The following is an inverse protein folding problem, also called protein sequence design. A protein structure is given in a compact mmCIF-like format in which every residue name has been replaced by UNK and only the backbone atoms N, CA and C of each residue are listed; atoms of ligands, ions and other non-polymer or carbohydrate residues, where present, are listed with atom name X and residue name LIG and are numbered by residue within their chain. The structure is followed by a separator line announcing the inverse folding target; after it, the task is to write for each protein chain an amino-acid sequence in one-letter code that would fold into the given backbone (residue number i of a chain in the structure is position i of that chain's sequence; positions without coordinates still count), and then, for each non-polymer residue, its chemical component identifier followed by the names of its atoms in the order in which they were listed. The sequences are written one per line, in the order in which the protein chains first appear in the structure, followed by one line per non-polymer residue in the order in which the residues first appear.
data_IF_563901355763
#
_entry.id   IF_563901355763
#
_cell.length_a   1.000
_cell.length_b   1.000
_cell.length_c   1.000
_cell.angle_alpha   90.00
_cell.angle_beta   90.00
_cell.angle_gamma   90.00
#
_symmetry.space_group_name_H-M   'P 1'
#
loop_
_entity.id
_entity.type
_entity.pdbx_description
1 polymer ?
#
# COMPACT_ATOMS: atom_id res chain seq x y z
N UNK A 1 41.34 83.00 -21.66
CA UNK A 1 42.17 81.86 -21.07
C UNK A 1 40.74 80.45 -20.75
N UNK A 2 41.48 79.77 -22.31
CA UNK A 2 40.55 78.50 -22.16
C UNK A 2 40.53 77.43 -21.16
N UNK A 3 39.53 76.83 -21.06
CA UNK A 3 39.52 75.51 -19.60
C UNK A 3 40.25 74.41 -19.73
N UNK A 4 39.75 73.83 -18.66
CA UNK A 4 38.67 72.47 -18.71
C UNK A 4 38.34 72.27 -16.94
N UNK A 5 37.13 72.77 -17.03
CA UNK A 5 36.59 71.78 -16.12
C UNK A 5 36.27 70.23 -15.82
N UNK A 6 36.91 70.09 -15.00
CA UNK A 6 37.15 68.02 -14.49
C UNK A 6 35.70 67.79 -14.43
N UNK A 7 34.53 66.97 -15.53
CA UNK A 7 33.32 66.51 -15.30
C UNK A 7 34.01 64.96 -14.71
N UNK A 8 33.36 64.44 -13.41
CA UNK A 8 33.70 62.93 -13.02
C UNK A 8 32.25 61.85 -13.56
N UNK A 9 32.81 61.40 -15.02
CA UNK A 9 31.78 60.45 -15.35
C UNK A 9 31.83 59.21 -14.56
N UNK A 10 31.04 58.75 -13.23
CA UNK A 10 30.87 57.79 -12.76
C UNK A 10 30.23 56.52 -13.38
N UNK A 11 30.86 55.96 -14.51
CA UNK A 11 30.04 55.05 -15.36
C UNK A 11 30.17 53.93 -14.78
N UNK A 12 28.59 53.59 -13.68
CA UNK A 12 27.78 52.70 -13.76
C UNK A 12 27.72 51.59 -14.69
N UNK A 13 28.41 50.55 -14.14
CA UNK A 13 28.31 49.24 -15.08
C UNK A 13 27.42 48.75 -14.60
N UNK A 14 26.47 48.33 -15.00
CA UNK A 14 25.29 47.12 -14.55
C UNK A 14 25.95 46.10 -14.86
N UNK A 15 26.18 45.63 -14.12
CA UNK A 15 26.49 44.09 -14.46
C UNK A 15 24.90 43.06 -14.77
N UNK A 16 24.83 43.66 -16.24
CA UNK A 16 23.65 42.40 -16.39
C UNK A 16 24.22 41.12 -16.15
N UNK A 17 23.70 40.54 -15.03
CA UNK A 17 23.97 39.13 -15.08
C UNK A 17 23.13 38.39 -15.51
N UNK A 18 23.65 37.77 -17.12
CA UNK A 18 22.80 36.89 -17.84
C UNK A 18 22.75 35.50 -16.98
N UNK A 19 21.67 35.77 -16.15
CA UNK A 19 20.79 34.73 -15.55
C UNK A 19 21.05 33.46 -16.94
N UNK A 20 21.96 32.18 -16.75
CA UNK A 20 21.92 31.05 -17.20
C UNK A 20 19.99 30.36 -17.22
N UNK A 21 19.28 30.11 -17.91
CA UNK A 21 17.95 30.15 -17.47
C UNK A 21 17.91 28.34 -17.32
N UNK A 22 18.70 27.74 -16.44
CA UNK A 22 18.71 26.77 -16.22
C UNK A 22 17.27 26.05 -15.43
N UNK A 23 17.09 25.19 -15.99
CA UNK A 23 15.53 24.52 -15.82
C UNK A 23 15.47 22.85 -15.45
N UNK A 24 14.54 22.40 -15.18
CA UNK A 24 14.22 20.55 -15.00
C UNK A 24 12.91 20.55 -15.43
N UNK A 25 12.88 19.84 -16.64
CA UNK A 25 11.16 19.35 -17.24
C UNK A 25 10.92 17.99 -16.54
N UNK A 26 9.98 17.61 -15.76
CA UNK A 26 9.07 16.74 -15.03
C UNK A 26 7.93 16.21 -16.20
N UNK A 27 8.65 15.16 -16.78
CA UNK A 27 7.36 14.50 -17.34
C UNK A 27 6.96 13.19 -16.82
N UNK A 28 5.38 13.70 -16.11
CA UNK A 28 4.08 12.74 -16.32
C UNK A 28 3.39 11.97 -17.59
N UNK A 29 4.69 10.28 -17.77
CA UNK A 29 3.29 9.63 -18.58
C UNK A 29 2.52 8.82 -18.29
N UNK A 30 2.36 9.34 -17.24
CA UNK A 30 0.98 8.08 -16.62
C UNK A 30 -0.19 8.79 -17.08
N UNK A 31 -1.46 7.90 -17.09
CA UNK A 31 -2.75 8.54 -17.24
C UNK A 31 -3.79 8.98 -16.10
N UNK A 32 -2.79 9.25 -14.98
CA UNK A 32 -3.58 10.19 -13.77
C UNK A 32 -2.57 11.17 -13.41
N UNK A 33 -2.85 12.15 -12.64
CA UNK A 33 -1.90 13.63 -12.50
C UNK A 33 -1.80 13.11 -11.01
N UNK A 34 -0.43 13.84 -11.20
CA UNK A 34 0.91 13.52 -10.09
C UNK A 34 0.87 14.97 -9.50
N UNK A 35 0.59 15.39 -8.19
CA UNK A 35 0.35 15.89 -7.17
C UNK A 35 2.14 15.85 -6.38
N UNK A 36 2.53 17.14 -6.43
CA UNK A 36 3.83 17.17 -5.82
C UNK A 36 4.40 17.81 -4.74
N UNK A 37 5.11 18.38 -4.51
CA UNK A 37 6.09 19.48 -3.70
C UNK A 37 7.63 19.38 -3.89
N UNK A 38 8.16 20.38 -4.16
CA UNK A 38 9.56 20.12 -4.21
C UNK A 38 9.97 21.02 -2.89
N UNK A 39 11.28 19.95 -2.38
CA UNK A 39 11.78 20.44 -0.78
C UNK A 39 11.02 20.90 0.34
N UNK A 40 10.25 19.74 0.61
CA UNK A 40 9.32 19.87 1.72
C UNK A 40 9.90 20.35 2.66
N UNK A 41 10.16 21.19 3.97
CA UNK A 41 10.60 21.57 4.64
C UNK A 41 10.97 20.31 5.54
N UNK A 42 9.92 19.69 6.33
CA UNK A 42 10.24 18.74 7.11
C UNK A 42 10.76 17.33 6.35
N UNK A 43 11.04 17.62 5.55
CA UNK A 43 11.73 16.33 5.09
C UNK A 43 13.45 16.15 4.70
N UNK A 44 13.11 17.73 4.42
CA UNK A 44 15.04 17.76 3.93
C UNK A 44 15.91 17.69 4.26
N UNK A 45 15.38 17.45 5.89
CA UNK A 45 16.55 16.80 7.00
C UNK A 45 16.83 15.63 7.62
N UNK A 46 16.17 14.64 6.72
CA UNK A 46 15.95 13.43 6.55
C UNK A 46 17.27 13.14 4.96
N UNK A 47 17.96 11.88 5.41
CA UNK A 47 18.28 11.09 3.68
C UNK A 47 17.40 10.24 3.66
N UNK A 48 16.67 10.29 2.37
CA UNK A 48 15.82 9.29 1.49
C UNK A 48 16.38 7.84 1.41
N UNK A 49 17.72 7.86 1.76
CA UNK A 49 18.56 6.42 1.17
C UNK A 49 18.23 5.50 3.13
N UNK A 50 17.95 6.64 4.21
CA UNK A 50 17.74 5.78 5.53
C UNK A 50 16.72 4.85 5.51
N UNK A 51 16.92 4.46 6.23
CA UNK A 51 15.48 2.66 6.85
C UNK A 51 14.12 3.62 7.24
N UNK A 52 14.59 4.98 8.43
CA UNK A 52 13.58 5.65 9.04
C UNK A 52 12.34 6.02 7.98
N UNK A 53 13.59 6.60 6.60
CA UNK A 53 12.55 7.26 5.89
C UNK A 53 11.48 7.53 5.08
N UNK A 54 10.84 6.19 5.05
CA UNK A 54 9.49 5.72 4.78
C UNK A 54 8.53 5.58 5.98
N UNK A 55 8.73 6.14 7.18
CA UNK A 55 8.16 6.15 7.95
C UNK A 55 7.60 7.84 8.35
N UNK A 56 9.26 8.80 8.32
CA UNK A 56 8.55 9.88 8.06
C UNK A 56 7.82 10.36 6.96
N UNK A 57 8.04 9.55 5.85
CA UNK A 57 7.45 10.26 4.95
C UNK A 57 5.49 9.45 4.93
N UNK A 58 5.37 8.54 5.51
CA UNK A 58 4.13 8.42 5.89
C UNK A 58 3.59 9.67 7.37
N UNK A 59 4.10 9.64 8.22
CA UNK A 59 3.58 10.88 8.76
C UNK A 59 3.82 12.09 8.29
N UNK A 60 4.33 12.32 7.27
CA UNK A 60 4.52 13.70 6.59
C UNK A 60 3.00 13.40 5.71
N UNK A 61 2.86 12.59 5.27
CA UNK A 61 1.60 12.83 4.61
C UNK A 61 0.27 12.69 5.46
N UNK A 62 0.24 12.03 6.80
CA UNK A 62 -0.43 11.99 7.83
C UNK A 62 -1.42 12.74 8.48
N UNK A 63 0.19 14.17 8.32
CA UNK A 63 -0.42 15.16 9.38
C UNK A 63 -0.15 16.75 8.63
N UNK A 64 -1.08 17.48 9.34
CA UNK A 64 -1.33 19.16 8.33
C UNK A 64 -2.24 18.96 7.20
N UNK A 65 -1.72 20.37 6.36
CA UNK A 65 -2.53 20.59 5.18
C UNK A 65 -1.00 21.27 4.33
N UNK A 66 -1.52 21.07 3.19
CA UNK A 66 -0.26 21.15 2.30
C UNK A 66 -1.07 21.64 0.89
N UNK A 67 -0.17 22.93 -0.17
CA UNK A 67 -0.41 22.54 -1.20
C UNK A 67 0.11 22.30 -2.26
N UNK A 68 -0.15 21.07 -2.94
CA UNK A 68 0.78 20.40 -4.04
C UNK A 68 0.85 20.70 -5.27
N UNK A 69 1.72 21.38 -6.27
CA UNK A 69 1.81 21.24 -7.57
C UNK A 69 1.22 20.19 -8.38
N UNK A 70 0.21 20.35 -9.65
CA UNK A 70 -0.09 19.17 -10.21
C UNK A 70 0.68 19.17 -11.80
N UNK A 71 0.66 17.91 -11.95
CA UNK A 71 1.10 17.52 -13.51
C UNK A 71 0.23 16.59 -14.11
N UNK A 72 -0.61 17.06 -15.06
CA UNK A 72 -1.91 16.08 -15.07
C UNK A 72 -1.16 15.02 -16.19
N UNK A 73 -1.90 14.31 -16.55
CA UNK A 73 -1.84 13.16 -17.25
C UNK A 73 -1.30 13.37 -18.68
N UNK A 74 -0.31 12.87 -19.13
CA UNK A 74 0.92 13.13 -20.33
C UNK A 74 1.24 14.16 -20.61
N UNK A 75 1.54 14.86 -19.86
CA UNK A 75 1.96 16.52 -19.36
C UNK A 75 3.54 17.04 -19.45
N UNK A 76 4.17 17.93 -19.75
CA UNK A 76 5.36 18.38 -18.95
C UNK A 76 5.15 19.77 -18.19
N UNK A 77 6.14 19.26 -17.09
CA UNK A 77 6.01 20.74 -16.20
C UNK A 77 7.48 21.10 -16.03
N UNK A 78 8.07 22.65 -16.81
CA UNK A 78 8.93 23.17 -16.31
C UNK A 78 9.39 23.67 -14.96
N UNK A 79 10.51 23.05 -14.30
CA UNK A 79 10.30 24.04 -12.41
C UNK A 79 11.81 24.71 -13.33
N UNK A 80 11.46 26.44 -12.74
CA UNK A 80 12.08 27.55 -12.81
C UNK A 80 12.51 27.78 -11.29
N UNK A 81 13.30 28.71 -11.30
CA UNK A 81 13.74 29.55 -9.50
C UNK A 81 14.22 28.43 -8.34
N UNK A 82 14.90 27.21 -9.28
CA UNK A 82 15.31 26.32 -7.91
C UNK A 82 16.95 26.91 -7.53
N UNK A 83 17.39 26.76 -6.62
CA UNK A 83 18.60 27.25 -6.02
C UNK A 83 19.69 26.11 -6.50
N UNK A 84 21.12 26.28 -6.71
CA UNK A 84 21.84 25.38 -7.23
C UNK A 84 22.18 24.25 -6.46
N UNK A 85 22.11 22.88 -6.73
CA UNK A 85 22.55 21.88 -5.74
C UNK A 85 21.11 20.67 -6.06
N UNK A 86 21.48 19.77 -5.00
CA UNK A 86 20.44 18.55 -4.83
C UNK A 86 18.69 19.04 -4.57
N UNK A 87 18.02 18.69 -4.91
CA UNK A 87 16.43 18.82 -4.63
C UNK A 87 15.39 17.34 -4.20
N UNK A 88 14.95 17.61 -3.95
CA UNK A 88 13.87 16.48 -3.43
C UNK A 88 12.18 16.95 -3.72
N UNK A 89 12.26 16.04 -4.95
CA UNK A 89 10.26 16.00 -5.31
C UNK A 89 9.65 14.78 -4.31
N UNK A 90 8.54 15.07 -3.54
CA UNK A 90 7.99 14.25 -3.09
C UNK A 90 6.74 14.48 -3.72
N UNK A 91 5.92 13.40 -4.02
CA UNK A 91 4.21 13.57 -4.65
C UNK A 91 3.79 12.33 -4.31
N UNK A 92 2.38 12.31 -4.92
CA UNK A 92 1.47 11.35 -5.20
C UNK A 92 0.71 11.01 -6.66
N UNK A 93 0.25 10.14 -7.28
CA UNK A 93 -0.85 9.96 -8.25
C UNK A 93 -1.69 10.15 -7.79
N UNK A 94 -2.51 10.77 -8.20
CA UNK A 94 -4.26 10.63 -7.83
C UNK A 94 -4.79 9.45 -8.59
N UNK A 95 -5.48 8.47 -8.46
CA UNK A 95 -6.18 7.76 -8.79
C UNK A 95 -7.56 7.51 -8.80
N UNK A 96 -8.13 7.82 -9.60
CA UNK A 96 -10.00 7.60 -9.69
C UNK A 96 -10.21 6.52 -8.74
N UNK A 97 -11.28 6.86 -7.60
CA UNK A 97 -12.26 5.94 -6.75
C UNK A 97 -10.73 4.95 -6.14
N UNK A 98 -9.58 5.48 -5.78
CA UNK A 98 -8.72 4.94 -4.81
C UNK A 98 -8.81 5.62 -3.36
N UNK A 99 -8.63 4.43 -2.54
CA UNK A 99 -8.71 5.23 -1.18
C UNK A 99 -7.20 5.29 -0.51
N UNK A 100 -6.42 5.10 -1.23
CA UNK A 100 -4.40 5.22 -0.90
C UNK A 100 -4.41 5.79 -2.44
N UNK A 101 -3.64 6.93 -2.49
CA UNK A 101 -2.44 7.36 -3.85
C UNK A 101 -0.96 6.89 -3.33
N UNK A 102 -0.27 6.07 -4.21
CA UNK A 102 1.07 5.86 -4.59
C UNK A 102 1.97 6.72 -4.49
N UNK A 103 2.87 7.05 -3.40
CA UNK A 103 3.68 8.50 -3.22
C UNK A 103 5.13 7.69 -3.96
N UNK A 104 5.53 8.83 -4.53
CA UNK A 104 6.71 8.60 -5.25
C UNK A 104 7.70 9.83 -4.73
N UNK A 105 8.65 9.55 -4.54
CA UNK A 105 10.14 10.45 -4.06
C UNK A 105 11.12 10.29 -5.58
N UNK A 106 11.60 11.47 -5.82
CA UNK A 106 12.57 12.01 -6.73
C UNK A 106 13.88 13.19 -6.41
N UNK A 107 14.82 12.41 -6.54
CA UNK A 107 16.09 13.13 -6.32
C UNK A 107 16.30 13.69 -7.46
N UNK A 108 16.55 14.90 -7.65
CA UNK A 108 17.14 15.39 -8.53
C UNK A 108 18.18 16.64 -8.86
N UNK A 109 19.01 16.96 -9.43
CA UNK A 109 19.88 18.69 -9.41
C UNK A 109 19.74 19.03 -10.08
N UNK A 110 19.66 20.72 -9.86
CA UNK A 110 19.42 21.67 -10.60
C UNK A 110 20.79 22.49 -10.66
N UNK A 111 21.21 23.31 -11.46
CA UNK A 111 22.49 23.54 -11.95
C UNK A 111 23.41 23.09 -12.43
N UNK A 112 25.05 23.58 -12.44
CA UNK A 112 25.96 23.45 -13.33
C UNK A 112 26.15 23.37 -14.56
N UNK A 113 26.66 23.53 -15.68
CA UNK A 113 27.23 23.50 -16.85
C UNK A 113 25.21 22.64 -18.17
N UNK A 114 24.85 22.44 -17.19
CA UNK A 114 23.49 21.25 -17.99
C UNK A 114 22.56 22.39 -17.75
N UNK A 115 22.07 23.32 -18.79
CA UNK A 115 20.70 24.17 -19.11
C UNK A 115 19.83 23.88 -18.65
N UNK A 116 19.39 22.51 -19.18
CA UNK A 116 18.51 21.71 -19.07
C UNK A 116 18.31 20.33 -18.84
N UNK A 117 17.67 19.93 -17.83
CA UNK A 117 17.44 18.44 -17.72
C UNK A 117 16.22 18.11 -17.12
N UNK A 118 15.82 16.64 -17.80
CA UNK A 118 14.33 16.22 -18.01
C UNK A 118 14.55 14.66 -17.26
N UNK A 119 13.66 15.00 -16.18
CA UNK A 119 13.14 13.52 -15.50
C UNK A 119 11.96 13.31 -15.79
N UNK A 120 11.54 12.15 -15.97
CA UNK A 120 10.22 11.21 -15.70
C UNK A 120 10.03 10.46 -14.91
N UNK A 121 8.42 11.02 -14.51
CA UNK A 121 7.72 10.03 -13.58
C UNK A 121 7.08 8.98 -13.49
N UNK A 122 7.31 8.03 -13.00
CA UNK A 122 6.34 6.78 -13.24
C UNK A 122 5.93 6.30 -11.62
N UNK A 123 4.49 5.99 -11.80
CA UNK A 123 3.61 5.59 -10.98
C UNK A 123 4.65 4.32 -10.00
N UNK A 124 5.34 3.43 -11.15
CA UNK A 124 6.01 2.51 -10.40
C UNK A 124 7.38 3.13 -10.06
N UNK A 125 8.66 2.19 -9.51
CA UNK A 125 8.01 1.33 -8.28
C UNK A 125 7.53 2.22 -7.21
N UNK A 126 6.44 1.46 -6.00
CA UNK A 126 5.71 2.67 -5.58
C UNK A 126 6.52 2.85 -4.25
N UNK A 127 6.44 3.78 -3.90
CA UNK A 127 7.48 4.01 -1.62
C UNK A 127 6.47 3.23 -0.86
N UNK A 128 5.87 3.90 -0.70
CA UNK A 128 4.23 3.77 -0.07
C UNK A 128 2.99 3.75 -0.41
N UNK A 129 1.89 4.26 0.32
CA UNK A 129 0.72 4.12 -0.08
C UNK A 129 -0.31 5.65 0.74
N UNK A 130 -0.34 6.61 0.66
CA UNK A 130 -0.89 7.58 1.45
C UNK A 130 -2.12 7.19 1.55
N UNK A 131 -3.16 7.73 2.93
CA UNK A 131 -4.87 7.37 2.18
C UNK A 131 -5.27 9.04 1.97
N UNK A 132 -6.48 8.71 1.29
CA UNK A 132 -6.64 9.79 0.30
C UNK A 132 -7.83 10.27 2.02
N UNK A 133 -8.21 11.73 2.02
CA UNK A 133 -9.09 12.27 2.74
C UNK A 133 -8.81 12.42 4.39
N UNK A 134 -7.32 12.21 4.36
CA UNK A 134 -6.59 12.28 5.79
C UNK A 134 -5.79 13.34 5.51
N UNK A 135 -4.81 13.41 6.53
CA UNK A 135 -3.65 14.79 6.57
C UNK A 135 -3.60 15.96 5.78
N UNK A 136 -2.50 15.91 4.54
CA UNK A 136 -2.07 16.46 3.51
C UNK A 136 -3.21 16.22 2.34
N UNK A 137 -3.88 15.33 2.42
CA UNK A 137 -4.78 14.44 1.60
C UNK A 137 -6.33 14.50 1.45
N UNK A 138 -6.29 15.44 2.54
CA UNK A 138 -7.84 15.66 2.80
C UNK A 138 -8.52 16.12 1.50
N UNK A 139 -8.06 17.21 0.67
CA UNK A 139 -8.73 17.93 -0.09
C UNK A 139 -8.50 17.52 -1.39
N UNK A 140 -8.27 16.00 -1.07
CA UNK A 140 -7.93 14.82 -2.84
C UNK A 140 -9.10 13.90 -2.84
N UNK A 141 -10.49 14.08 -2.05
CA UNK A 141 -11.48 13.13 -1.95
C UNK A 141 -11.63 13.28 -3.30
N UNK A 142 -11.60 12.51 -4.22
CA UNK A 142 -12.45 12.59 -5.57
C UNK A 142 -13.60 11.81 -5.36
N UNK A 143 -14.58 12.86 -5.37
CA UNK A 143 -15.95 12.31 -5.41
C UNK A 143 -16.21 10.87 -5.97
N UNK A 144 -16.25 10.44 -4.91
CA UNK A 144 -16.49 8.66 -4.86
C UNK A 144 -18.16 8.82 -5.89
N UNK A 145 -17.99 8.00 -6.78
CA UNK A 145 -20.08 7.65 -6.98
C UNK A 145 -20.05 6.54 -5.39
N UNK A 146 -20.97 7.23 -4.66
CA UNK A 146 -21.24 7.02 -3.68
C UNK A 146 -21.87 5.32 -4.04
N UNK A 147 -20.80 4.14 -3.46
CA UNK A 147 -20.38 3.18 -3.61
C UNK A 147 -21.56 3.29 -2.27
N UNK A 148 -22.49 2.53 -3.27
CA UNK A 148 -23.44 2.23 -2.70
C UNK A 148 -23.63 2.51 -0.98
N UNK A 149 -24.00 3.17 0.06
CA UNK A 149 -23.79 2.99 1.60
C UNK A 149 -24.53 1.25 1.72
N UNK A 150 -23.67 0.47 1.43
CA UNK A 150 -24.14 -1.20 1.70
C UNK A 150 -25.16 -1.40 2.59
N UNK A 151 -26.51 -1.27 2.78
CA UNK A 151 -27.43 -1.04 3.15
C UNK A 151 -26.78 -1.09 4.57
N UNK A 152 -26.94 -0.13 5.20
CA UNK A 152 -25.97 -0.23 6.95
C UNK A 152 -27.08 0.10 7.98
N UNK A 153 -28.11 -0.47 7.43
CA UNK A 153 -28.98 -1.04 8.55
C UNK A 153 -30.21 -2.17 7.86
N UNK A 154 -29.63 -2.83 7.35
CA UNK A 154 -30.19 -4.64 7.28
C UNK A 154 -28.99 -5.25 7.80
N UNK A 155 -29.43 -6.41 8.93
CA UNK A 155 -28.10 -6.85 9.51
C UNK A 155 -27.66 -8.08 8.49
N UNK A 156 -26.21 -7.83 7.96
CA UNK A 156 -25.60 -8.66 6.91
C UNK A 156 -25.74 -9.92 7.54
N UNK A 157 -26.26 -10.74 7.14
CA UNK A 157 -25.97 -12.17 7.82
C UNK A 157 -25.68 -13.20 6.20
N UNK A 158 -24.29 -13.69 6.25
CA UNK A 158 -23.66 -14.58 5.86
C UNK A 158 -23.88 -16.20 6.13
N UNK A 159 -23.81 -17.14 5.41
CA UNK A 159 -23.97 -18.26 5.35
C UNK A 159 -22.93 -18.60 5.06
N UNK A 160 -21.88 -20.07 5.53
CA UNK A 160 -21.02 -20.57 5.20
C UNK A 160 -21.56 -21.86 5.04
N UNK A 161 -21.51 -21.92 3.59
CA UNK A 161 -22.51 -23.03 3.22
C UNK A 161 -21.55 -23.41 1.76
N UNK A 162 -20.50 -22.64 1.01
CA UNK A 162 -19.99 -22.89 -0.56
C UNK A 162 -20.99 -22.15 -1.47
N UNK A 163 -21.59 -21.50 -1.35
CA UNK A 163 -22.52 -20.84 -2.15
C UNK A 163 -22.35 -19.10 -1.95
N UNK A 164 -21.91 -18.46 -3.16
CA UNK A 164 -21.68 -16.97 -3.51
C UNK A 164 -22.48 -16.32 -3.65
N UNK A 165 -23.43 -16.89 -3.30
CA UNK A 165 -24.95 -15.96 -3.72
C UNK A 165 -24.91 -14.93 -2.39
N UNK A 166 -24.33 -15.16 -1.38
CA UNK A 166 -24.39 -14.50 -0.24
C UNK A 166 -23.08 -12.92 0.11
N UNK A 167 -22.26 -13.44 -0.90
CA UNK A 167 -21.48 -12.38 -1.09
C UNK A 167 -21.00 -11.74 -2.88
N UNK A 168 -22.42 -11.62 -3.73
CA UNK A 168 -22.24 -10.75 -4.91
C UNK A 168 -22.55 -9.41 -4.80
N UNK A 169 -23.18 -8.82 -3.63
CA UNK A 169 -23.05 -7.76 -3.28
C UNK A 169 -22.22 -6.99 -2.40
N UNK A 170 -21.29 -8.13 -1.75
CA UNK A 170 -20.40 -7.60 -0.95
C UNK A 170 -19.05 -6.84 -1.54
N UNK A 171 -18.80 -5.63 -1.28
CA UNK A 171 -17.65 -4.86 -2.02
C UNK A 171 -16.28 -5.88 -1.78
N UNK A 172 -15.49 -6.22 -3.21
CA UNK A 172 -13.99 -6.67 -2.86
C UNK A 172 -13.15 -5.42 -1.39
N UNK A 173 -12.49 -6.06 -0.76
CA UNK A 173 -11.44 -5.31 -0.24
C UNK A 173 -9.86 -5.09 -1.28
N UNK A 174 -9.46 -6.71 -2.15
CA UNK A 174 -8.80 -6.15 -2.82
C UNK A 174 -8.98 -7.48 -3.56
N UNK A 175 -8.32 -6.98 -4.60
CA UNK A 175 -8.34 -8.11 -5.87
C UNK A 175 -7.04 -7.95 -6.89
N UNK A 176 -6.35 -9.32 -7.19
CA UNK A 176 -5.37 -9.88 -7.66
C UNK A 176 -5.53 -9.88 -9.03
N UNK A 177 -4.55 -9.05 -10.18
CA UNK A 177 -4.77 -10.41 -11.47
C UNK A 177 -3.81 -11.34 -11.71
N UNK A 178 -4.08 -11.96 -12.89
CA UNK A 178 -3.47 -13.15 -12.52
C UNK A 178 -1.91 -12.84 -13.55
N UNK A 179 -2.07 -11.67 -13.33
CA UNK A 179 -0.34 -11.09 -13.80
C UNK A 179 0.39 -10.92 -12.75
N UNK A 180 -0.19 -10.88 -11.47
CA UNK A 180 0.16 -10.69 -10.04
C UNK A 180 1.54 -11.46 -9.63
N UNK A 181 2.43 -10.72 -9.16
CA UNK A 181 3.36 -11.43 -8.57
C UNK A 181 4.18 -10.53 -7.52
N UNK A 182 4.22 -11.13 -6.51
CA UNK A 182 5.01 -11.01 -5.26
C UNK A 182 6.31 -10.23 -5.72
N UNK A 183 6.86 -9.39 -4.94
CA UNK A 183 8.51 -9.07 -5.35
C UNK A 183 9.46 -9.97 -4.80
N UNK A 184 9.11 -10.71 -3.76
CA UNK A 184 9.59 -11.50 -3.20
C UNK A 184 9.07 -12.85 -1.77
N UNK A 185 8.91 -13.96 -1.97
CA UNK A 185 8.20 -14.59 -0.25
C UNK A 185 9.65 -15.14 0.22
N UNK A 186 8.75 -15.03 1.80
CA UNK A 186 10.11 -16.00 2.47
C UNK A 186 10.05 -17.75 2.62
N UNK A 187 10.83 -17.89 2.77
CA UNK A 187 10.59 -19.59 3.22
C UNK A 187 11.86 -19.97 4.05
N UNK A 188 10.97 -20.52 4.96
CA UNK A 188 11.41 -21.26 6.40
C UNK A 188 11.70 -22.72 6.36
N UNK A 189 12.74 -23.59 6.29
CA UNK A 189 12.70 -24.38 6.07
C UNK A 189 13.19 -25.20 7.78
N UNK A 190 12.41 -26.69 8.30
CA UNK A 190 12.77 -27.20 9.36
C UNK A 190 13.98 -26.69 10.32
N UNK A 191 14.41 -26.27 10.89
CA UNK A 191 15.76 -26.62 11.82
C UNK A 191 16.42 -24.81 11.17
N UNK A 192 15.91 -24.18 10.33
CA UNK A 192 16.76 -23.15 9.65
C UNK A 192 16.08 -21.76 9.52
N UNK A 193 16.37 -20.56 9.73
CA UNK A 193 15.63 -19.27 9.86
C UNK A 193 15.08 -19.46 8.87
N UNK A 194 13.93 -18.39 8.85
CA UNK A 194 13.19 -17.75 8.29
C UNK A 194 13.89 -16.77 7.44
N UNK A 195 14.41 -16.77 5.83
CA UNK A 195 14.46 -16.18 4.79
C UNK A 195 13.80 -15.24 3.73
N UNK A 196 14.09 -14.42 3.41
CA UNK A 196 13.20 -13.73 2.44
C UNK A 196 13.80 -13.83 0.60
N UNK A 197 13.34 -14.45 -0.05
CA UNK A 197 14.19 -14.36 -1.39
C UNK A 197 13.01 -14.13 -2.86
N UNK A 198 13.97 -13.59 -3.66
CA UNK A 198 13.49 -12.92 -4.49
C UNK A 198 12.41 -14.34 -5.20
N UNK A 199 11.05 -13.83 -5.86
CA UNK A 199 10.22 -14.68 -6.64
C UNK A 199 10.72 -15.60 -7.63
N UNK A 200 10.84 -15.21 -7.58
CA UNK A 200 11.86 -16.27 -9.65
C UNK A 200 12.62 -17.50 -8.95
N UNK A 201 12.95 -17.66 -7.69
CA UNK A 201 13.52 -18.46 -7.07
C UNK A 201 12.05 -19.35 -6.14
N UNK A 202 10.78 -19.18 -5.90
CA UNK A 202 9.82 -19.83 -5.91
C UNK A 202 9.64 -20.88 -6.46
N UNK A 203 9.07 -22.08 -5.52
CA UNK A 203 8.81 -23.42 -6.19
C UNK A 203 7.04 -23.23 -6.19
N UNK A 204 6.62 -22.78 -5.89
CA UNK A 204 4.45 -23.23 -5.16
C UNK A 204 4.33 -21.74 -5.33
N UNK A 205 5.00 -20.74 -6.70
CA UNK A 205 4.35 -19.56 -6.75
C UNK A 205 3.15 -20.12 -7.64
N UNK A 206 1.66 -19.67 -7.45
CA UNK A 206 0.68 -20.31 -8.36
C UNK A 206 0.36 -21.15 -8.37
N UNK A 207 0.84 -22.16 -7.56
CA UNK A 207 0.54 -23.55 -7.31
C UNK A 207 -0.08 -23.91 -6.10
N UNK A 208 -1.25 -24.70 -6.13
CA UNK A 208 -2.01 -25.35 -5.42
C UNK A 208 -2.80 -24.09 -4.39
N UNK A 209 -2.86 -23.30 -4.91
CA UNK A 209 -4.44 -22.37 -4.55
C UNK A 209 -3.05 -20.90 -3.67
N UNK A 210 -1.97 -20.83 -4.22
CA UNK A 210 -1.37 -19.77 -3.58
C UNK A 210 -1.74 -17.94 -4.45
N UNK A 211 -2.24 -18.38 -5.40
CA UNK A 211 -2.46 -17.03 -6.77
C UNK A 211 -3.49 -17.05 -5.41
N UNK A 212 -3.94 -16.43 -4.81
CA UNK A 212 -5.25 -15.09 -4.50
C UNK A 212 -5.64 -14.18 -5.67
N UNK A 213 -6.93 -14.61 -6.03
CA UNK A 213 -7.61 -13.58 -7.53
C UNK A 213 -8.63 -12.53 -6.59
N UNK A 214 -9.29 -12.95 -5.03
CA UNK A 214 -9.91 -11.62 -4.36
C UNK A 214 -10.36 -11.68 -3.34
N UNK A 215 -10.72 -10.86 -2.21
CA UNK A 215 -10.77 -11.24 -1.14
C UNK A 215 -12.05 -10.33 -0.80
N UNK A 216 -12.82 -10.54 -0.41
CA UNK A 216 -14.18 -10.02 0.44
C UNK A 216 -14.40 -9.96 2.27
N UNK A 217 -14.69 -8.52 2.70
CA UNK A 217 -15.19 -9.36 4.03
C UNK A 217 -15.96 -8.09 4.44
N UNK A 218 -16.91 -8.91 5.41
CA UNK A 218 -17.71 -8.04 6.27
C UNK A 218 -17.88 -8.72 7.68
N UNK A 219 -18.31 -7.59 8.56
CA UNK A 219 -18.90 -7.63 9.85
C UNK A 219 -20.08 -7.36 10.34
N UNK A 220 -20.49 -8.30 10.70
CA UNK A 220 -22.10 -8.00 12.03
C UNK A 220 -21.86 -7.91 13.14
N UNK A 221 -22.98 -8.04 14.35
CA UNK A 221 -22.55 -7.67 15.80
C UNK A 221 -21.79 -8.89 16.12
N UNK A 222 -21.48 -10.33 15.81
CA UNK A 222 -21.39 -11.37 16.60
C UNK A 222 -19.57 -11.94 15.58
N UNK A 223 -19.31 -11.55 14.50
CA UNK A 223 -19.15 -12.52 13.60
C UNK A 223 -17.77 -11.48 12.11
N UNK A 224 -16.94 -12.26 12.00
CA UNK A 224 -16.18 -11.72 10.80
C UNK A 224 -16.25 -12.54 9.96
N UNK A 225 -17.20 -12.20 8.36
CA UNK A 225 -16.95 -13.14 7.23
C UNK A 225 -16.21 -12.75 6.40
N UNK A 226 -14.93 -13.84 6.07
CA UNK A 226 -14.37 -13.46 4.80
C UNK A 226 -14.77 -14.79 3.75
N UNK A 227 -14.45 -13.76 2.27
CA UNK A 227 -14.35 -14.57 1.05
C UNK A 227 -13.48 -14.36 0.50
N UNK A 228 -12.56 -15.66 0.00
CA UNK A 228 -11.66 -15.78 -0.45
C UNK A 228 -11.88 -16.59 -1.51
N UNK A 229 -11.00 -16.15 -3.15
CA UNK A 229 -11.02 -17.19 -4.50
C UNK A 229 -9.46 -16.89 -4.32
N UNK A 230 -8.91 -17.94 -5.49
CA UNK A 230 -7.49 -18.32 -6.20
C UNK A 230 -7.69 -18.68 -7.79
N UNK A 231 -6.84 -18.52 -8.14
CA UNK A 231 -6.70 -18.52 -9.83
C UNK A 231 -6.16 -20.46 -9.99
N UNK A 232 -5.79 -21.01 -8.83
CA UNK A 232 -5.88 -22.42 -9.28
C UNK A 232 -6.53 -23.23 -7.92
N UNK A 233 -6.35 -24.60 -8.50
CA UNK A 233 -7.63 -25.15 -7.00
C UNK A 233 -6.87 -25.52 -5.59
N UNK A 234 -7.32 -24.62 -4.65
CA UNK A 234 -6.35 -24.81 -3.24
C UNK A 234 -6.26 -26.33 -3.35
N UNK A 235 -4.78 -26.67 -2.44
CA UNK A 235 -4.03 -27.74 -1.89
C UNK A 235 -4.24 -28.13 -0.50
N UNK A 236 -4.41 -29.06 0.23
CA UNK A 236 -4.70 -29.72 1.61
C UNK A 236 -3.04 -29.11 2.19
N UNK A 237 -2.24 -28.17 1.27
CA UNK A 237 -0.42 -28.16 1.52
C UNK A 237 -0.89 -26.66 1.90
N UNK A 238 -2.03 -25.71 1.15
CA UNK A 238 -2.69 -24.37 1.61
C UNK A 238 -2.58 -23.64 2.60
N UNK A 239 -2.14 -22.78 3.33
CA UNK A 239 -2.55 -22.26 4.59
C UNK A 239 -2.87 -20.71 4.10
N UNK A 240 -3.95 -19.81 4.32
CA UNK A 240 -4.12 -18.24 4.12
C UNK A 240 -3.61 -17.58 5.88
N UNK A 241 -2.72 -16.77 5.87
CA UNK A 241 -2.75 -15.94 6.97
C UNK A 241 -2.46 -15.00 6.90
N UNK A 242 -3.26 -14.50 8.05
CA UNK A 242 -3.85 -12.66 8.12
C UNK A 242 -2.98 -12.58 9.57
N UNK A 243 -2.21 -11.69 9.06
CA UNK A 243 -1.29 -10.95 10.52
C UNK A 243 -1.86 -9.51 10.94
N UNK A 244 -2.51 -10.14 12.28
CA UNK A 244 -3.65 -8.92 12.28
C UNK A 244 -2.13 -8.13 13.28
N UNK A 245 -2.21 -6.77 13.22
CA UNK A 245 -1.65 -5.78 13.88
C UNK A 245 -2.66 -4.45 14.72
N UNK A 246 -2.92 -4.73 15.47
CA UNK A 246 -3.89 -3.60 16.24
C UNK A 246 -3.18 -2.25 16.61
N UNK A 247 -1.68 -2.56 16.52
CA UNK A 247 -0.92 -1.13 16.13
C UNK A 247 -0.12 -1.52 15.55
N UNK A 248 0.78 -0.90 13.92
CA UNK A 248 1.84 -1.25 13.91
C UNK A 248 2.61 -0.61 14.02
N UNK A 249 4.20 -0.76 14.76
CA UNK A 249 5.17 -0.63 15.12
C UNK A 249 6.46 -0.94 15.04
N UNK A 250 7.52 -0.48 14.23
CA UNK A 250 8.68 -1.24 13.58
C UNK A 250 9.45 -1.78 14.27
N UNK A 251 10.09 -3.12 14.04
CA UNK A 251 10.38 -3.80 15.03
C UNK A 251 9.98 -5.16 15.91
N UNK A 252 8.10 -4.49 16.01
CA UNK A 252 7.56 -5.51 16.79
C UNK A 252 6.94 -6.26 16.23
N UNK A 253 7.47 -7.75 16.48
CA UNK A 253 7.00 -9.35 15.91
C UNK A 253 5.35 -9.57 16.11
N UNK A 254 4.66 -9.42 15.11
CA UNK A 254 2.92 -9.93 14.72
C UNK A 254 2.82 -10.92 16.21
N UNK A 255 1.86 -10.01 16.85
CA UNK A 255 0.94 -10.58 18.53
C UNK A 255 0.17 -11.54 17.67
N UNK A 256 -0.60 -11.48 16.91
CA UNK A 256 -1.70 -12.25 16.42
C UNK A 256 -1.87 -12.39 14.76
N UNK A 257 -2.11 -14.08 14.59
CA UNK A 257 -2.29 -14.74 13.11
C UNK A 257 -3.33 -15.39 13.16
N UNK A 258 -4.78 -14.79 12.26
CA UNK A 258 -5.26 -15.90 11.58
C UNK A 258 -4.72 -16.52 10.91
N UNK A 259 -5.03 -17.93 10.61
CA UNK A 259 -4.82 -18.90 9.87
C UNK A 259 -6.19 -19.57 9.07
N UNK A 260 -6.31 -20.06 7.66
CA UNK A 260 -7.12 -20.57 6.84
C UNK A 260 -6.86 -21.71 6.55
N UNK A 261 -7.17 -22.93 7.06
CA UNK A 261 -6.67 -23.76 6.18
C UNK A 261 -7.80 -24.33 5.60
N UNK A 262 -7.98 -24.65 4.10
CA UNK A 262 -8.76 -25.40 3.35
C UNK A 262 -9.22 -26.85 4.14
N UNK A 263 -10.21 -27.56 3.59
CA UNK A 263 -10.54 -28.45 3.84
C UNK A 263 -9.43 -29.69 3.18
N UNK A 264 -8.95 -30.77 3.48
CA UNK A 264 -8.23 -32.01 3.01
C UNK A 264 -8.72 -32.89 2.62
N UNK A 265 -10.14 -32.79 1.66
CA UNK A 265 -10.94 -34.47 1.38
C UNK A 265 -12.04 -34.49 2.62
N UNK A 266 -12.41 -35.15 2.53
CA UNK A 266 -13.79 -35.31 3.42
C UNK A 266 -13.85 -35.79 5.00
N UNK A 267 -12.49 -36.12 5.00
CA UNK A 267 -12.61 -36.27 6.86
C UNK A 267 -11.83 -35.48 7.46
N UNK A 268 -11.27 -34.34 6.61
CA UNK A 268 -10.35 -33.11 7.00
C UNK A 268 -10.94 -32.14 6.75
N UNK A 269 -12.11 -31.56 7.42
CA UNK A 269 -12.64 -30.29 7.24
C UNK A 269 -11.69 -28.95 7.60
N UNK A 270 -12.21 -28.12 7.18
CA UNK A 270 -11.32 -26.49 6.87
C UNK A 270 -11.25 -26.25 8.29
N UNK A 271 -10.52 -25.37 8.84
CA UNK A 271 -10.53 -24.93 10.14
C UNK A 271 -9.58 -23.20 9.89
N UNK A 272 -10.59 -22.36 10.91
CA UNK A 272 -9.63 -21.32 11.36
C UNK A 272 -9.51 -21.04 12.44
N UNK A 273 -8.01 -21.14 12.36
CA UNK A 273 -6.63 -21.11 13.66
C UNK A 273 -6.37 -19.67 14.07
N UNK A 274 -7.20 -19.00 15.51
CA UNK A 274 -6.39 -18.06 16.36
C UNK A 274 -4.96 -18.40 16.40
N UNK A 275 -3.28 -17.84 16.25
CA UNK A 275 -2.13 -17.90 17.09
C UNK A 275 -1.66 -17.19 17.72
N UNK A 276 -2.11 -16.81 18.84
CA UNK A 276 -2.05 -15.72 19.69
C UNK A 276 -0.29 -15.95 20.28
N UNK A 277 0.64 -15.11 20.41
CA UNK A 277 1.78 -15.24 20.66
C UNK A 277 2.11 -15.51 22.55
N UNK A 278 0.98 -15.35 23.12
CA UNK A 278 1.03 -15.43 24.55
C UNK A 278 0.00 -16.75 25.00
N UNK A 279 -0.48 -16.99 24.40
CA UNK A 279 -1.69 -17.88 24.48
C UNK A 279 -1.37 -19.68 23.45
N UNK A 280 -2.22 -20.40 24.00
CA UNK A 280 -2.04 -21.92 22.93
C UNK A 280 -3.21 -21.09 21.16
N UNK A 281 -2.70 -21.77 20.04
CA UNK A 281 -3.71 -21.74 19.07
C UNK A 281 -5.05 -22.70 19.39
N UNK A 282 -5.97 -21.58 18.44
CA UNK A 282 -7.70 -21.99 19.02
C UNK A 282 -8.16 -21.88 17.74
N UNK A 283 -9.45 -22.76 17.74
CA UNK A 283 -10.55 -22.85 16.49
C UNK A 283 -11.75 -21.43 16.78
N UNK A 284 -11.49 -20.08 16.26
CA UNK A 284 -12.22 -19.18 16.52
C UNK A 284 -13.41 -19.20 15.48
N UNK A 285 -13.71 -20.08 14.81
CA UNK A 285 -14.41 -19.99 13.56
C UNK A 285 -14.75 -21.53 12.51
N UNK A 286 -15.81 -21.20 11.55
CA UNK A 286 -15.85 -22.22 10.74
C UNK A 286 -15.45 -21.92 9.30
N UNK A 287 -14.96 -22.79 8.59
CA UNK A 287 -14.71 -22.55 6.95
C UNK A 287 -14.92 -23.43 6.44
N UNK A 288 -16.15 -23.43 4.91
CA UNK A 288 -16.39 -23.89 4.02
C UNK A 288 -15.18 -23.48 2.90
N UNK A 289 -14.94 -24.87 2.44
CA UNK A 289 -14.09 -24.62 1.32
C UNK A 289 -13.95 -25.59 -0.15
N UNK A 290 -14.81 -24.73 -1.51
CA UNK A 290 -14.93 -25.15 -2.65
C UNK A 290 -13.15 -25.32 -3.27
N UNK A 291 -13.10 -26.16 -4.53
CA UNK A 291 -11.83 -25.76 -5.08
C UNK A 291 -11.05 -24.53 -5.20
N UNK A 292 -12.00 -23.75 -5.49
CA UNK A 292 -11.09 -22.19 -5.97
C UNK A 292 -11.55 -21.02 -4.87
N UNK A 293 -12.80 -21.16 -4.08
CA UNK A 293 -12.99 -20.38 -2.80
C UNK A 293 -13.30 -20.69 -1.82
N UNK A 294 -13.40 -20.10 -1.02
CA UNK A 294 -13.72 -20.35 0.58
C UNK A 294 -13.92 -19.04 1.43
N UNK A 295 -14.91 -19.57 2.37
CA UNK A 295 -15.76 -18.94 3.17
C UNK A 295 -15.45 -19.11 4.47
N UNK A 296 -15.00 -17.86 5.27
CA UNK A 296 -14.98 -18.19 6.95
C UNK A 296 -16.01 -17.16 7.50
N UNK A 297 -16.58 -17.74 8.68
CA UNK A 297 -16.94 -16.61 9.54
C UNK A 297 -15.97 -17.08 11.06
N UNK A 298 -15.47 -15.94 11.82
CA UNK A 298 -14.84 -15.83 12.87
C UNK A 298 -15.55 -14.84 13.86
N UNK A 299 -15.44 -15.53 15.31
CA UNK A 299 -15.98 -15.02 16.58
C UNK A 299 -15.84 -13.76 16.61
N UNK A 300 -16.38 -12.34 17.18
CA UNK A 300 -15.44 -11.58 17.28
C UNK A 300 -14.83 -10.81 17.94
N UNK A 301 -15.53 -11.59 19.52
CA UNK A 301 -14.45 -11.69 20.60
C UNK A 301 -13.29 -12.71 20.26
N UNK A 302 -13.45 -13.41 19.88
CA UNK A 302 -11.85 -14.08 19.56
C UNK A 302 -10.75 -13.61 19.91
N UNK A 303 -10.58 -12.58 19.09
CA UNK A 303 -9.59 -11.10 19.67
C UNK A 303 -10.35 -9.94 19.92
N UNK A 304 -9.18 -8.93 20.41
CA UNK A 304 -9.44 -7.40 20.28
C UNK A 304 -9.15 -6.81 18.72
N UNK A 305 -10.18 -6.13 18.13
CA UNK A 305 -9.91 -5.34 17.08
C UNK A 305 -9.87 -3.34 17.46
N UNK A 306 -9.08 -3.31 17.17
CA UNK A 306 -8.67 -1.70 17.54
C UNK A 306 -9.29 -1.74 15.75
N UNK A 307 -10.32 -0.04 15.54
CA UNK A 307 -10.61 0.46 15.12
C UNK A 307 -9.09 0.91 13.54
N UNK A 308 -7.84 0.66 14.01
CA UNK A 308 -6.31 0.94 13.34
C UNK A 308 -5.63 -0.42 13.27
N UNK A 309 -6.02 -1.04 13.72
CA UNK A 309 -5.44 -3.11 13.19
C UNK A 309 -5.19 -2.56 11.48
N UNK A 310 -4.23 -2.99 11.27
CA UNK A 310 -3.76 -3.41 10.03
C UNK A 310 -3.94 -5.07 10.21
N UNK A 311 -4.10 -5.68 8.54
CA UNK A 311 -4.00 -6.83 8.55
C UNK A 311 -3.31 -7.57 7.34
N UNK A 312 -2.06 -8.03 7.82
CA UNK A 312 -1.05 -8.75 6.54
C UNK A 312 -1.55 -9.97 6.15
N UNK A 313 -1.96 -9.84 4.47
CA UNK A 313 -2.83 -11.13 3.67
C UNK A 313 -1.44 -11.80 3.30
N UNK A 314 -1.53 -13.01 3.22
CA UNK A 314 -0.40 -13.57 3.09
C UNK A 314 -1.00 -15.00 2.72
N UNK A 315 -0.48 -15.72 1.58
CA UNK A 315 -0.44 -17.35 1.34
C UNK A 315 0.82 -18.20 1.14
N UNK A 316 0.78 -19.47 1.84
CA UNK A 316 1.58 -19.89 2.57
C UNK A 316 1.36 -21.44 1.51
N UNK A 317 2.58 -22.22 1.30
CA UNK A 317 2.66 -23.61 0.81
C UNK A 317 3.42 -24.31 1.41
N UNK A 318 3.27 -25.22 2.63
CA UNK A 318 3.80 -26.55 2.90
C UNK A 318 4.04 -27.44 1.96
N UNK A 319 5.58 -27.26 1.95
CA UNK A 319 6.17 -29.24 0.91
C UNK A 319 6.26 -29.37 2.33
N UNK A 320 5.84 -30.49 2.70
CA UNK A 320 5.89 -31.80 3.80
C UNK A 320 6.89 -32.73 3.09
N UNK A 321 7.17 -32.99 2.20
CA UNK A 321 8.27 -33.58 1.58
C UNK A 321 9.64 -32.86 1.65
N UNK A 322 9.67 -31.87 1.55
CA UNK A 322 10.92 -31.04 1.75
C UNK A 322 11.10 -30.34 3.29
N UNK A 323 10.06 -30.57 4.04
CA UNK A 323 10.78 -29.70 5.07
C UNK A 323 10.46 -28.47 4.85
N UNK A 324 9.63 -27.69 4.48
CA UNK A 324 9.46 -26.39 4.23
C UNK A 324 8.06 -25.84 4.20
N UNK A 325 8.21 -24.42 3.98
CA UNK A 325 6.97 -23.73 3.72
C UNK A 325 7.34 -22.52 2.77
N UNK A 326 6.80 -22.65 1.78
CA UNK A 326 7.09 -20.84 1.26
C UNK A 326 5.60 -19.92 1.27
N UNK A 327 5.79 -18.78 1.85
CA UNK A 327 5.08 -17.79 2.02
C UNK A 327 4.81 -16.51 1.50
N UNK A 328 3.89 -15.99 0.55
CA UNK A 328 3.57 -15.21 -0.51
C UNK A 328 3.20 -13.74 0.22
N UNK A 329 3.22 -12.33 0.15
CA UNK A 329 2.52 -11.27 0.85
C UNK A 329 1.81 -10.74 -0.73
N UNK A 330 0.78 -10.61 0.23
CA UNK A 330 0.02 -9.89 -0.78
C UNK A 330 -0.37 -8.06 -0.99
N UNK A 331 -1.16 -7.71 0.06
CA UNK A 331 -0.68 -6.62 0.75
C UNK A 331 -1.59 -6.56 2.08
N UNK A 332 -1.38 -5.46 2.70
CA UNK A 332 -1.59 -4.90 3.98
C UNK A 332 -3.35 -4.06 4.03
N UNK A 333 -3.98 -4.77 4.46
CA UNK A 333 -5.44 -4.62 4.55
C UNK A 333 -6.02 -3.50 5.86
N UNK A 334 -6.63 -2.70 5.71
CA UNK A 334 -7.65 -1.94 7.09
C UNK A 334 -8.56 -3.00 7.52
N UNK A 335 -8.98 -2.95 8.65
CA UNK A 335 -9.83 -3.74 9.46
C UNK A 335 -11.26 -2.40 9.51
N UNK A 336 -11.04 -0.94 8.66
CA UNK A 336 -11.82 -0.25 8.81
C UNK A 336 -13.31 -0.41 7.66
N UNK A 337 -12.18 -1.37 6.77
CA UNK A 337 -12.51 -1.62 5.18
C UNK A 337 -14.07 -2.96 5.10
N UNK A 338 -13.59 -3.37 6.67
CA UNK A 338 -14.51 -4.62 7.01
C UNK A 338 -15.62 -4.09 7.82
N UNK A 339 -15.37 -3.79 9.36
CA UNK A 339 -16.09 -3.38 9.92
C UNK A 339 -16.90 -2.25 9.33
N UNK A 340 -18.70 -1.86 10.18
CA UNK A 340 -19.69 -1.07 9.72
C UNK A 340 -18.72 0.14 10.46
N UNK A 341 -18.54 1.35 9.86
CA UNK A 341 -18.72 2.36 10.73
C UNK A 341 -19.40 2.55 11.62
N UNK A 342 -18.64 2.80 12.89
CA UNK A 342 -19.77 2.72 14.37
C UNK A 342 -20.81 4.28 13.48
N UNK A 343 -22.27 3.52 14.08
CA UNK A 343 -23.61 4.49 13.87
C UNK A 343 -22.91 5.10 15.22
N UNK A 344 -22.44 5.92 14.71
CA UNK A 344 -22.94 7.19 15.69
C UNK A 344 -24.25 7.47 16.52
N UNK A 345 -24.14 6.94 17.74
CA UNK A 345 -25.11 7.12 18.48
C UNK A 345 -26.05 8.77 18.82
#
# INVERSE_FOLDING_TARGET
MKTPILTFLGVLCALVVFGQDNSVLLKNPEQSTFHYIVDPPDLTVFDPSSSIFTSVLFDYFAEGEENFNAISANQVQRLENLSEGDHMLVGFFELADAREYPVRLLKFQFGGSISERQYTIHREPILLYAQVGRGKLRGFETSTPAVAAAKTGASVHIEIDDDFSDWEDIPLLASFSNEFRPRSFSREQYGADFKPFRIDLAKHWNDGGTALAEIKAVADLERIYFYLSTYSVMSENLSIYLYIHPSRQLGQENPLTLEIVPAAGENRPGIVVLWDREAKPEIVGSLESGGFFMEASIEKDAFEISKYATIDLTTCYYDRRGLYYEEFFFETLFITDILPVEETK
#
